data_IF_703175507329
#
_entry.id   IF_703175507329
#
_cell.length_a   1.000
_cell.length_b   1.000
_cell.length_c   1.000
_cell.angle_alpha   90.00
_cell.angle_beta   90.00
_cell.angle_gamma   90.00
#
_symmetry.space_group_name_H-M   'P 1'
#
loop_
_entity.id
_entity.type
_entity.pdbx_description
1 polymer ?
#
# COMPACT_ATOMS: atom_id res chain seq x y z
N UNK A 1 -12.19 -13.95 -30.99
CA UNK A 1 -10.97 -14.78 -29.99
C UNK A 1 -11.10 -15.80 -29.57
N UNK A 2 -12.67 -16.92 -29.67
CA UNK A 2 -13.04 -17.79 -29.02
C UNK A 2 -12.57 -18.88 -30.01
N UNK A 3 -12.90 -18.11 -31.43
CA UNK A 3 -12.88 -18.89 -32.49
C UNK A 3 -11.22 -19.10 -33.05
N UNK A 4 -10.41 -18.42 -33.00
CA UNK A 4 -9.03 -18.80 -32.46
C UNK A 4 -8.47 -20.03 -31.74
N UNK A 5 -8.71 -19.72 -30.38
CA UNK A 5 -8.38 -20.55 -29.80
C UNK A 5 -9.32 -22.12 -30.04
N UNK A 6 -10.29 -22.05 -30.53
CA UNK A 6 -10.75 -23.70 -30.53
C UNK A 6 -10.06 -23.70 -31.80
N UNK A 7 -10.23 -23.14 -32.91
CA UNK A 7 -9.21 -23.73 -34.00
C UNK A 7 -7.49 -24.00 -33.84
N UNK A 8 -7.19 -23.21 -32.63
CA UNK A 8 -5.48 -23.95 -32.31
C UNK A 8 -5.36 -25.09 -31.68
N UNK A 9 -6.73 -25.13 -30.57
CA UNK A 9 -6.78 -26.83 -29.81
C UNK A 9 -7.17 -27.59 -30.61
N UNK A 10 -8.48 -27.90 -31.94
CA UNK A 10 -8.83 -28.81 -32.95
C UNK A 10 -7.43 -29.27 -33.95
N UNK A 11 -6.97 -27.92 -34.58
CA UNK A 11 -6.37 -28.29 -35.58
C UNK A 11 -4.63 -28.59 -34.80
N UNK A 12 -4.46 -27.59 -34.27
CA UNK A 12 -2.98 -27.82 -33.73
C UNK A 12 -2.38 -28.41 -32.61
N UNK A 13 -3.57 -29.34 -31.80
CA UNK A 13 -3.87 -29.79 -30.66
C UNK A 13 -2.91 -29.55 -29.28
N UNK A 14 -2.96 -27.89 -29.33
CA UNK A 14 -2.19 -26.73 -28.48
C UNK A 14 -3.40 -27.24 -27.11
N UNK A 15 -2.36 -27.62 -26.23
CA UNK A 15 -2.84 -28.36 -24.85
C UNK A 15 -4.03 -26.82 -23.99
N UNK A 16 -4.80 -26.65 -23.45
CA UNK A 16 -5.39 -25.89 -22.85
C UNK A 16 -4.57 -25.23 -21.40
N UNK A 17 -3.73 -24.22 -21.67
CA UNK A 17 -2.72 -23.81 -19.99
C UNK A 17 -4.01 -24.09 -19.08
N UNK A 18 -3.90 -24.95 -18.17
CA UNK A 18 -4.61 -25.11 -16.79
C UNK A 18 -5.12 -23.55 -16.31
N UNK A 19 -5.94 -22.75 -16.29
CA UNK A 19 -6.09 -21.67 -15.33
C UNK A 19 -5.46 -21.76 -13.34
N UNK A 20 -4.61 -21.42 -13.16
CA UNK A 20 -4.36 -21.53 -12.13
C UNK A 20 -5.78 -20.92 -11.21
N UNK A 21 -5.89 -22.08 -10.29
CA UNK A 21 -7.16 -21.53 -9.66
C UNK A 21 -6.41 -19.94 -8.84
N UNK A 22 -6.76 -18.68 -8.72
CA UNK A 22 -6.16 -17.61 -7.90
C UNK A 22 -6.60 -18.58 -6.39
N UNK A 23 -5.49 -18.16 -5.77
CA UNK A 23 -6.05 -18.87 -4.25
C UNK A 23 -6.69 -18.10 -3.72
N UNK A 24 -7.42 -17.76 -3.19
CA UNK A 24 -8.43 -17.16 -2.55
C UNK A 24 -7.88 -16.62 -0.84
N UNK A 25 -6.82 -15.55 -1.14
CA UNK A 25 -6.78 -15.27 0.22
C UNK A 25 -7.88 -14.59 1.06
N UNK A 26 -7.82 -15.30 2.58
CA UNK A 26 -8.32 -14.88 3.69
C UNK A 26 -7.99 -13.40 3.84
N UNK A 27 -9.22 -12.60 3.87
CA UNK A 27 -8.99 -10.93 4.27
C UNK A 27 -8.32 -11.63 5.86
N UNK A 28 -7.39 -10.42 5.71
CA UNK A 28 -7.55 -10.21 7.71
C UNK A 28 -8.27 -9.43 8.47
N UNK A 29 -8.57 -9.79 9.54
CA UNK A 29 -9.53 -9.27 10.42
C UNK A 29 -8.62 -7.92 10.34
N UNK A 30 -10.19 -6.92 10.69
CA UNK A 30 -10.02 -5.85 11.02
C UNK A 30 -9.46 -5.59 12.33
N UNK A 31 -8.73 -4.54 12.50
CA UNK A 31 -7.97 -4.05 13.97
C UNK A 31 -9.17 -3.79 14.72
N UNK A 32 -9.14 -3.86 16.06
CA UNK A 32 -10.48 -3.76 17.46
C UNK A 32 -10.93 -2.53 17.47
N UNK A 33 -10.13 -1.87 17.54
CA UNK A 33 -9.93 -0.16 17.48
C UNK A 33 -9.00 0.69 17.21
N UNK A 34 -9.18 2.01 16.71
CA UNK A 34 -8.50 3.18 16.06
C UNK A 34 -7.41 3.14 16.64
N UNK A 35 -6.48 3.79 15.82
CA UNK A 35 -4.85 4.03 15.87
C UNK A 35 -4.03 2.56 16.66
N UNK A 36 -4.69 1.04 16.53
CA UNK A 36 -3.83 0.30 16.74
C UNK A 36 -3.47 0.07 15.70
N UNK A 37 -3.52 0.18 14.25
CA UNK A 37 -2.95 0.02 13.15
C UNK A 37 -2.97 0.93 12.30
N UNK A 38 -2.50 1.76 11.58
CA UNK A 38 -2.62 2.58 10.38
C UNK A 38 -1.43 2.25 9.26
N UNK A 39 -2.19 2.02 7.64
CA UNK A 39 -1.61 1.60 7.04
C UNK A 39 -1.25 2.99 6.07
N UNK A 40 0.20 3.17 5.08
CA UNK A 40 0.79 4.05 4.52
C UNK A 40 0.99 3.71 3.37
N UNK A 41 0.61 4.33 2.56
CA UNK A 41 0.53 4.01 0.83
C UNK A 41 1.10 5.47 0.11
N UNK A 42 1.54 5.77 -0.87
CA UNK A 42 1.55 6.80 -1.55
C UNK A 42 1.17 6.04 -3.44
N UNK A 43 0.81 7.26 -3.63
CA UNK A 43 -0.10 6.73 -5.28
C UNK A 43 0.30 7.84 -6.15
N UNK A 44 1.36 7.78 -7.11
CA UNK A 44 1.77 8.53 -8.30
C UNK A 44 0.81 8.81 -9.13
N UNK A 45 0.34 9.77 -9.66
CA UNK A 45 -0.45 9.85 -10.82
C UNK A 45 -1.08 11.50 -11.21
N UNK A 46 -1.63 12.00 -12.19
CA UNK A 46 -1.71 12.79 -12.85
C UNK A 46 -3.01 13.14 -12.41
N UNK A 47 -2.87 13.93 -10.91
CA UNK A 47 -4.00 14.06 -10.08
C UNK A 47 -4.74 15.29 -10.69
N UNK A 48 -3.56 16.09 -11.54
CA UNK A 48 -4.17 17.92 -11.31
C UNK A 48 -3.21 17.88 -12.55
N UNK A 49 -3.83 17.86 -13.85
CA UNK A 49 -3.92 18.29 -15.09
C UNK A 49 -2.62 17.41 -15.67
N UNK A 50 -1.85 17.63 -16.49
CA UNK A 50 -0.12 17.19 -17.06
C UNK A 50 0.72 16.69 -16.20
N UNK A 51 0.98 17.54 -15.09
CA UNK A 51 2.42 17.19 -14.09
C UNK A 51 1.94 15.69 -12.85
N UNK A 52 2.83 14.90 -12.74
CA UNK A 52 2.65 13.97 -12.17
C UNK A 52 2.98 14.49 -10.38
N UNK A 53 1.89 13.99 -9.76
CA UNK A 53 1.97 13.91 -7.86
C UNK A 53 1.86 13.51 -7.54
N UNK A 54 1.80 13.02 -6.26
CA UNK A 54 1.87 11.55 -5.77
C UNK A 54 0.97 12.24 -4.50
N UNK A 55 -0.26 11.25 -3.99
CA UNK A 55 -0.73 11.31 -2.95
C UNK A 55 -0.34 9.92 -2.14
N UNK A 56 0.19 11.43 -0.94
CA UNK A 56 0.26 9.84 0.25
C UNK A 56 -0.69 9.98 1.52
N UNK A 57 -1.13 8.85 1.35
CA UNK A 57 -2.33 8.56 2.53
C UNK A 57 -1.43 7.62 3.62
N UNK A 58 -2.65 7.94 4.39
CA UNK A 58 -2.72 6.46 5.69
C UNK A 58 -4.22 6.82 5.93
N UNK A 59 -4.47 5.02 6.07
CA UNK A 59 -5.71 4.73 6.71
C UNK A 59 -5.49 3.95 7.79
N UNK A 60 -6.45 4.09 8.94
CA UNK A 60 -6.71 3.35 10.04
C UNK A 60 -7.25 2.24 9.67
N UNK A 61 -6.62 0.87 10.16
CA UNK A 61 -7.26 -0.35 9.62
C UNK A 61 -8.69 -0.62 10.29
N UNK A 62 -8.99 -0.25 11.39
CA UNK A 62 -10.22 -0.17 12.61
C UNK A 62 -11.56 0.36 11.49
N UNK A 63 -11.67 1.78 11.84
CA UNK A 63 -12.67 2.00 11.06
C UNK A 63 -12.43 2.88 9.77
N UNK A 64 -11.51 2.78 9.04
CA UNK A 64 -11.17 3.23 7.64
C UNK A 64 -10.91 4.64 7.53
N UNK A 65 -10.70 5.71 8.75
CA UNK A 65 -10.43 6.81 8.52
C UNK A 65 -9.49 6.96 7.79
N UNK A 66 -9.49 8.15 6.96
CA UNK A 66 -8.21 8.22 5.77
C UNK A 66 -7.54 9.94 6.15
N UNK A 67 -6.27 10.26 6.33
CA UNK A 67 -5.63 10.86 6.17
C UNK A 67 -4.38 11.34 5.25
N UNK A 68 -4.88 12.19 4.32
CA UNK A 68 -3.68 12.13 2.77
C UNK A 68 -3.60 13.75 2.46
N UNK A 69 -2.49 13.51 2.43
CA UNK A 69 -2.01 15.15 1.65
C UNK A 69 -1.29 14.81 0.13
N UNK A 70 -1.57 15.91 -0.69
CA UNK A 70 -0.54 15.99 -2.02
C UNK A 70 0.76 16.27 -1.96
N UNK A 71 1.77 15.74 -2.54
CA UNK A 71 3.41 15.99 -2.63
C UNK A 71 3.61 16.04 -4.45
N UNK A 72 4.74 17.03 -4.72
CA UNK A 72 5.06 16.59 -5.72
C UNK A 72 5.85 15.50 -6.65
N UNK A 73 5.95 14.49 -5.44
CA UNK A 73 6.51 12.99 -5.50
C UNK A 73 6.43 12.45 -4.64
N UNK A 74 7.13 11.06 -4.32
CA UNK A 74 6.97 10.11 -2.99
C UNK A 74 8.19 10.55 -2.26
N UNK A 75 8.64 10.88 -1.33
CA UNK A 75 9.56 11.25 -0.41
C UNK A 75 8.90 11.08 0.76
N UNK A 76 10.26 10.40 1.49
CA UNK A 76 10.42 10.28 2.99
C UNK A 76 9.89 11.64 3.51
N UNK A 77 10.64 12.40 3.40
CA UNK A 77 10.17 13.86 3.97
C UNK A 77 8.29 14.00 4.20
N UNK A 78 7.76 13.32 2.71
CA UNK A 78 6.58 14.02 2.43
C UNK A 78 5.31 12.84 3.68
N UNK A 79 5.84 11.32 3.26
CA UNK A 79 5.64 10.29 4.72
C UNK A 79 5.96 10.58 6.13
N UNK A 80 6.78 11.77 6.61
CA UNK A 80 7.30 11.87 7.91
C UNK A 80 6.14 13.02 8.25
N UNK A 81 5.78 13.72 7.06
CA UNK A 81 4.83 15.08 7.70
C UNK A 81 3.56 14.42 7.41
N UNK A 82 3.12 14.36 6.49
CA UNK A 82 1.41 13.02 6.81
C UNK A 82 1.54 11.87 8.71
N UNK A 83 2.22 11.41 8.53
CA UNK A 83 2.69 10.36 10.04
C UNK A 83 2.94 11.60 11.08
N UNK A 84 3.74 12.93 10.97
CA UNK A 84 3.32 14.17 12.07
C UNK A 84 1.97 14.62 12.30
N UNK A 85 1.07 14.98 10.66
CA UNK A 85 -0.10 15.79 11.18
C UNK A 85 -1.08 15.02 11.63
N UNK A 86 -0.99 12.99 11.36
CA UNK A 86 -1.44 12.76 11.86
C UNK A 86 -1.51 12.38 13.72
N UNK A 87 -0.22 12.44 13.76
CA UNK A 87 0.01 12.11 14.95
C UNK A 87 -0.53 13.35 16.27
N UNK A 88 -0.29 14.58 15.49
CA UNK A 88 -0.71 15.33 16.20
C UNK A 88 -1.82 15.78 16.61
N UNK A 89 -3.14 15.14 15.55
CA UNK A 89 -4.37 15.26 15.47
C UNK A 89 -5.18 14.28 16.74
N UNK A 90 -4.37 12.76 16.26
CA UNK A 90 -4.77 12.05 16.68
C UNK A 90 -4.23 10.95 17.64
N UNK A 91 -3.10 11.88 18.51
CA UNK A 91 -2.51 11.11 19.24
C UNK A 91 -1.25 9.59 18.26
N UNK A 92 -0.13 9.50 19.01
CA UNK A 92 0.57 8.46 18.91
C UNK A 92 -0.05 7.28 18.50
N UNK A 93 -0.32 6.57 17.71
CA UNK A 93 -0.96 5.29 17.03
C UNK A 93 0.11 3.88 17.61
N UNK A 94 0.16 2.74 17.32
CA UNK A 94 0.53 1.43 17.60
C UNK A 94 1.75 1.24 16.90
N UNK A 95 1.27 0.73 15.53
CA UNK A 95 1.94 0.14 14.82
C UNK A 95 1.32 0.72 12.99
N UNK A 96 2.57 1.00 12.26
CA UNK A 96 2.91 1.00 11.06
C UNK A 96 2.87 0.04 9.91
N UNK A 97 1.86 -0.22 9.45
CA UNK A 97 2.12 -0.80 8.29
C UNK A 97 2.17 -0.43 6.77
N UNK A 98 3.12 -0.79 6.44
CA UNK A 98 3.83 -0.50 4.55
C UNK A 98 4.13 -1.71 3.50
N UNK A 99 4.04 -1.17 2.49
CA UNK A 99 5.04 -1.57 1.78
C UNK A 99 6.45 -2.37 1.54
N UNK A 100 7.13 -3.20 1.17
CA UNK A 100 8.45 -2.88 0.72
C UNK A 100 8.86 -2.63 -0.45
N UNK A 101 7.77 -2.47 -1.49
CA UNK A 101 8.16 -1.36 -1.97
C UNK A 101 8.43 -0.02 -2.05
N UNK A 102 9.83 0.41 -2.57
CA UNK A 102 10.21 2.25 -3.15
C UNK A 102 10.19 2.60 -1.58
N UNK A 103 10.14 3.57 -0.95
CA UNK A 103 10.52 4.54 -0.02
C UNK A 103 11.30 3.42 0.96
N UNK A 104 10.13 2.73 1.47
CA UNK A 104 10.23 1.66 2.67
C UNK A 104 11.30 0.10 2.95
N UNK A 105 11.47 -0.12 1.65
CA UNK A 105 12.00 -1.53 1.40
C UNK A 105 12.86 -1.83 0.64
N UNK A 106 13.51 -0.23 -0.45
CA UNK A 106 14.35 -0.46 -1.43
C UNK A 106 16.01 -0.85 -1.03
N UNK A 107 16.78 -1.58 -2.11
CA UNK A 107 18.37 -2.16 -1.74
C UNK A 107 18.78 -0.62 -1.10
N UNK A 108 18.33 0.81 -1.03
CA UNK A 108 18.65 2.00 -0.84
C UNK A 108 18.27 2.29 0.78
N UNK A 109 19.21 1.82 1.54
CA UNK A 109 18.91 1.79 3.29
C UNK A 109 18.93 3.38 3.71
N UNK A 110 19.53 4.49 3.44
CA UNK A 110 19.10 5.70 3.59
C UNK A 110 18.19 5.85 4.02
N UNK A 111 17.04 6.02 2.99
CA UNK A 111 15.17 6.56 3.10
C UNK A 111 14.80 5.75 4.73
N UNK A 112 14.82 4.65 4.68
CA UNK A 112 14.06 3.63 5.56
C UNK A 112 14.74 4.04 7.03
N UNK A 113 16.01 4.34 7.19
CA UNK A 113 16.71 4.68 8.52
C UNK A 113 16.18 5.59 9.45
N UNK A 114 15.86 6.49 8.42
CA UNK A 114 15.16 7.93 9.09
C UNK A 114 14.43 7.74 9.40
N UNK A 115 12.45 6.66 8.64
CA UNK A 115 11.51 6.60 9.02
C UNK A 115 11.63 5.33 10.45
N UNK A 116 12.20 4.38 10.47
CA UNK A 116 12.50 3.80 11.29
C UNK A 116 12.78 4.34 13.02
N UNK A 117 13.93 5.07 12.57
CA UNK A 117 14.81 6.14 13.98
C UNK A 117 13.17 6.79 14.38
N UNK A 118 12.24 7.45 13.60
CA UNK A 118 11.27 8.37 13.84
C UNK A 118 10.09 7.67 14.67
N UNK A 119 10.01 6.24 14.19
CA UNK A 119 8.63 5.36 14.90
C UNK A 119 9.38 4.90 16.26
N UNK A 120 10.88 4.55 16.09
CA UNK A 120 11.65 3.86 17.23
C UNK A 120 11.07 5.04 18.58
N UNK A 121 11.56 6.42 18.23
CA UNK A 121 11.53 7.38 18.83
C UNK A 121 10.17 7.62 19.61
N UNK A 122 8.81 7.39 18.85
CA UNK A 122 7.42 7.35 18.95
C UNK A 122 6.82 6.38 19.91
N UNK A 123 7.83 5.31 19.45
CA UNK A 123 7.19 3.54 20.35
C UNK A 123 6.12 3.24 19.11
N UNK A 124 6.88 3.23 17.39
CA UNK A 124 5.54 2.91 16.70
C UNK A 124 6.47 1.76 16.38
N UNK A 125 5.30 0.66 16.33
CA UNK A 125 6.07 -0.89 15.38
C UNK A 125 5.62 -0.44 14.08
N UNK A 126 6.88 -0.84 13.60
CA UNK A 126 6.55 -0.86 12.28
C UNK A 126 6.50 -2.40 11.18
N UNK A 127 5.39 -2.91 10.93
CA UNK A 127 5.32 -3.70 9.76
C UNK A 127 5.45 -4.18 8.31
N UNK A 128 6.18 -4.55 7.79
CA UNK A 128 6.42 -4.85 6.47
C UNK A 128 5.17 -5.83 5.84
N UNK A 129 4.40 -5.32 4.73
CA UNK A 129 3.60 -6.07 3.99
C UNK A 129 4.92 -7.19 3.07
N UNK A 130 4.56 -7.99 3.01
CA UNK A 130 4.84 -9.75 2.48
C UNK A 130 4.57 -10.04 1.41
N UNK A 131 3.37 -9.15 0.86
CA UNK A 131 2.65 -9.72 -0.40
C UNK A 131 1.99 -8.17 -0.72
N UNK A 132 1.46 -8.14 -1.76
CA UNK A 132 1.07 -6.74 -2.43
C UNK A 132 -0.70 -7.18 -2.06
N UNK A 133 -0.94 -8.26 -1.53
CA UNK A 133 -2.44 -8.99 -1.41
C UNK A 133 -2.96 -8.31 0.12
N UNK A 134 -1.96 -7.91 0.92
CA UNK A 134 -1.62 -7.42 2.30
C UNK A 134 -2.05 -6.15 2.25
N UNK A 135 -1.93 -5.43 1.09
CA UNK A 135 -2.71 -4.18 1.18
C UNK A 135 -4.07 -3.78 0.36
N UNK A 136 -4.95 -4.98 0.56
CA UNK A 136 -6.17 -4.92 -0.16
C UNK A 136 -7.26 -3.94 -0.13
N UNK A 137 -7.14 -2.55 0.93
CA UNK A 137 -7.75 -1.50 1.61
C UNK A 137 -7.80 -0.83 0.85
N UNK A 138 -6.11 -0.02 0.56
CA UNK A 138 -5.82 1.22 -0.08
C UNK A 138 -6.57 1.12 -1.26
N UNK A 139 -5.89 0.07 -2.09
CA UNK A 139 -6.74 0.16 -3.60
C UNK A 139 -7.94 -0.09 -3.74
N UNK A 140 -8.44 -0.03 -2.91
CA UNK A 140 -10.38 -0.57 -3.47
C UNK A 140 -10.82 0.90 -3.44
N UNK A 141 -10.12 2.05 -2.50
CA UNK A 141 -10.61 3.45 -2.39
C UNK A 141 -10.56 4.90 -3.55
N UNK A 142 -9.41 4.05 -4.40
CA UNK A 142 -8.62 5.15 -5.41
C UNK A 142 -9.72 5.09 -6.52
N UNK A 143 -10.43 4.26 -6.88
CA UNK A 143 -11.35 4.06 -8.24
C UNK A 143 -12.77 4.88 -8.58
#
# INVERSE_FOLDING_TARGET
RETLRKWAHDIHHVKRAKRRRSRVHKRRERMEAPGLMLQMDGSTHRWFGDKKSCLIAMIDDANSDIHAEFFTSETTEGCMKVMRSVVEKFGVFKTLYVDRAGIFGGPKRCNFSQMQRACEELGIEIIFASSPQGKGRIEHDGR
#
